data_IF_577785065625
#
_entry.id   IF_577785065625
#
_cell.length_a   1.000
_cell.length_b   1.000
_cell.length_c   1.000
_cell.angle_alpha   90.00
_cell.angle_beta   90.00
_cell.angle_gamma   90.00
#
_symmetry.space_group_name_H-M   'P 1'
#
loop_
_entity.id
_entity.type
_entity.pdbx_description
1 polymer ?
#
# COMPACT_ATOMS: atom_id res chain seq x y z
N UNK A 1 8.52 3.37 -4.16
CA UNK A 1 6.64 3.21 -4.32
C UNK A 1 6.68 2.99 -5.88
N UNK A 2 5.72 2.01 -6.40
CA UNK A 2 5.13 1.88 -7.48
C UNK A 2 4.24 2.71 -8.11
N UNK A 3 3.59 3.51 -7.29
CA UNK A 3 2.40 4.01 -7.93
C UNK A 3 2.59 5.49 -6.90
N UNK A 4 1.81 6.76 -7.27
CA UNK A 4 1.81 7.76 -6.93
C UNK A 4 0.98 8.58 -7.70
N UNK A 5 0.27 9.46 -6.96
CA UNK A 5 -0.83 10.59 -7.17
C UNK A 5 -0.30 11.52 -8.18
N UNK A 6 -0.63 11.28 -9.80
CA UNK A 6 -0.18 12.35 -10.97
C UNK A 6 -1.25 13.54 -10.82
N UNK A 7 -1.18 14.65 -10.24
CA UNK A 7 -1.99 15.52 -10.60
C UNK A 7 -1.65 16.11 -11.95
N UNK A 8 -2.67 15.69 -13.15
CA UNK A 8 -2.37 16.30 -14.63
C UNK A 8 -2.07 18.00 -14.64
N UNK A 9 -3.76 18.78 -13.90
CA UNK A 9 -3.93 20.24 -13.92
C UNK A 9 -2.24 20.97 -13.23
N UNK A 10 -2.27 20.22 -12.05
CA UNK A 10 -0.87 20.96 -11.02
C UNK A 10 0.21 21.05 -12.13
N UNK A 11 0.66 19.46 -12.78
CA UNK A 11 1.83 19.05 -13.55
C UNK A 11 1.81 20.18 -15.11
N UNK A 12 0.77 20.22 -15.52
CA UNK A 12 0.85 20.90 -16.88
C UNK A 12 0.78 22.55 -16.49
N UNK A 13 0.12 22.98 -15.44
CA UNK A 13 0.55 24.23 -15.19
C UNK A 13 1.90 24.56 -14.73
N UNK A 14 2.58 24.21 -14.19
CA UNK A 14 3.61 23.75 -13.84
C UNK A 14 4.86 23.52 -14.86
N UNK A 15 4.48 22.80 -15.62
CA UNK A 15 5.30 22.49 -16.98
C UNK A 15 5.30 23.20 -18.19
N UNK A 16 4.10 23.92 -18.03
CA UNK A 16 3.75 24.33 -19.58
C UNK A 16 4.87 25.17 -20.12
N UNK A 17 6.05 25.80 -19.70
CA UNK A 17 6.91 26.41 -20.30
C UNK A 17 8.24 25.59 -21.12
N UNK A 18 7.64 24.28 -20.35
CA UNK A 18 8.96 23.46 -20.63
C UNK A 18 9.24 23.44 -22.21
N UNK A 19 10.33 23.07 -22.63
CA UNK A 19 10.43 22.16 -23.88
C UNK A 19 9.99 21.21 -24.11
N UNK A 20 10.03 20.14 -24.52
CA UNK A 20 9.77 18.84 -24.73
C UNK A 20 10.74 17.84 -24.01
N UNK A 21 11.76 17.95 -24.90
CA UNK A 21 13.24 17.40 -23.95
C UNK A 21 13.39 17.84 -22.73
N UNK A 22 13.00 19.14 -21.90
CA UNK A 22 13.04 19.79 -20.40
C UNK A 22 11.64 18.64 -19.84
N UNK A 23 10.50 18.78 -20.04
CA UNK A 23 9.55 18.07 -19.62
C UNK A 23 9.88 16.54 -19.62
N UNK A 24 10.65 16.10 -20.92
CA UNK A 24 10.52 14.62 -20.75
C UNK A 24 11.73 14.45 -19.77
N UNK A 25 12.86 15.05 -19.15
CA UNK A 25 13.88 15.16 -18.59
C UNK A 25 13.23 15.27 -17.10
N UNK A 26 12.48 16.30 -16.75
CA UNK A 26 11.70 16.29 -15.69
C UNK A 26 10.51 14.98 -15.13
N UNK A 27 10.04 14.64 -16.04
CA UNK A 27 9.05 13.50 -15.74
C UNK A 27 10.02 11.97 -15.46
N UNK A 28 11.04 12.02 -16.18
CA UNK A 28 12.28 10.71 -15.34
C UNK A 28 12.46 10.55 -14.58
N UNK A 29 12.93 12.45 -13.88
CA UNK A 29 13.74 12.54 -12.37
C UNK A 29 12.94 12.52 -11.47
N UNK A 30 11.51 12.84 -11.67
CA UNK A 30 10.02 12.82 -10.72
C UNK A 30 9.86 11.14 -10.43
N UNK A 31 9.76 10.49 -11.73
CA UNK A 31 10.08 8.74 -11.57
C UNK A 31 11.14 8.13 -10.88
N UNK A 32 12.03 8.54 -11.31
CA UNK A 32 13.07 8.15 -10.45
C UNK A 32 13.03 8.13 -8.74
N UNK A 33 13.31 9.40 -8.60
CA UNK A 33 12.99 10.12 -7.17
C UNK A 33 11.38 9.19 -6.36
N UNK A 34 10.52 9.40 -7.30
CA UNK A 34 9.31 8.57 -6.08
C UNK A 34 9.82 6.86 -6.34
N UNK A 35 10.52 6.48 -7.38
CA UNK A 35 10.84 5.16 -7.14
C UNK A 35 11.86 4.70 -6.53
N UNK A 36 13.09 5.54 -5.90
CA UNK A 36 13.99 5.52 -4.95
C UNK A 36 13.45 5.22 -3.76
N UNK A 37 12.62 6.66 -4.01
CA UNK A 37 12.07 6.85 -2.07
C UNK A 37 13.16 7.99 -1.76
N UNK A 38 13.97 8.68 -1.90
CA UNK A 38 15.56 8.85 -2.18
C UNK A 38 15.81 10.28 -2.57
N UNK A 39 16.12 11.64 -1.91
CA UNK A 39 17.09 12.76 -2.70
C UNK A 39 17.85 12.01 -4.35
N UNK A 40 17.76 12.75 -5.45
CA UNK A 40 18.86 12.39 -6.61
C UNK A 40 20.03 12.50 -5.68
N UNK A 41 21.05 12.13 -6.63
CA UNK A 41 22.49 12.17 -6.11
C UNK A 41 23.11 13.89 -6.41
N UNK A 42 24.08 14.37 -6.02
CA UNK A 42 24.70 15.73 -6.01
C UNK A 42 25.21 15.56 -7.39
N UNK A 43 25.78 14.24 -7.87
CA UNK A 43 27.05 14.60 -9.41
C UNK A 43 25.47 14.01 -9.94
N UNK A 44 25.55 15.67 -10.78
CA UNK A 44 25.10 15.93 -12.23
C UNK A 44 25.21 14.91 -13.27
N UNK A 45 26.62 14.30 -13.41
CA UNK A 45 27.06 13.54 -14.46
C UNK A 45 26.11 11.85 -14.33
N UNK A 46 26.17 11.27 -12.72
CA UNK A 46 25.57 10.50 -12.53
C UNK A 46 23.62 10.42 -12.62
N UNK A 47 23.40 11.83 -12.75
CA UNK A 47 21.81 11.94 -13.11
C UNK A 47 21.49 11.91 -14.29
N UNK A 48 22.93 12.70 -15.92
CA UNK A 48 22.65 12.63 -17.27
C UNK A 48 22.70 11.11 -17.47
N UNK A 49 23.48 10.39 -17.19
CA UNK A 49 23.28 9.09 -17.65
C UNK A 49 22.32 8.20 -17.19
N UNK A 50 21.63 8.60 -15.62
CA UNK A 50 20.58 7.57 -15.64
C UNK A 50 19.41 7.80 -15.97
N UNK A 51 18.91 9.82 -16.76
CA UNK A 51 17.89 9.63 -17.31
C UNK A 51 17.81 9.95 -18.87
N UNK A 52 19.59 8.85 -19.56
CA UNK A 52 20.10 8.71 -20.61
C UNK A 52 20.37 10.03 -21.44
N UNK A 53 20.62 11.28 -21.03
CA UNK A 53 20.91 12.42 -21.47
C UNK A 53 22.43 12.36 -21.97
N UNK A 54 21.94 11.93 -23.83
CA UNK A 54 23.16 11.66 -24.53
C UNK A 54 23.71 13.12 -25.15
N UNK A 55 22.72 13.99 -25.54
CA UNK A 55 23.37 15.39 -26.20
C UNK A 55 23.56 16.31 -25.62
N UNK A 56 24.29 17.34 -26.07
CA UNK A 56 24.40 18.42 -25.24
C UNK A 56 23.05 19.05 -25.02
N UNK A 57 22.29 19.25 -25.67
CA UNK A 57 20.89 19.77 -25.23
C UNK A 57 20.34 18.62 -24.10
N UNK A 58 19.99 18.19 -24.36
CA UNK A 58 19.50 16.89 -23.23
C UNK A 58 20.45 16.94 -21.80
N UNK A 59 21.87 17.27 -21.85
CA UNK A 59 22.63 17.45 -20.70
C UNK A 59 21.97 19.25 -20.38
N UNK A 60 21.76 20.28 -21.05
CA UNK A 60 21.35 21.26 -20.83
C UNK A 60 20.30 21.26 -20.15
N UNK A 61 19.15 20.54 -20.43
CA UNK A 61 18.01 20.23 -20.35
C UNK A 61 17.57 19.39 -18.62
N UNK A 62 18.80 18.58 -18.01
CA UNK A 62 18.54 18.04 -16.76
C UNK A 62 19.27 19.43 -15.88
N UNK A 63 20.23 20.15 -16.66
CA UNK A 63 21.08 21.24 -15.52
C UNK A 63 19.28 22.27 -15.08
N UNK A 64 19.01 22.89 -16.12
CA UNK A 64 17.61 23.74 -16.03
C UNK A 64 16.73 22.98 -15.51
N UNK A 65 16.42 21.89 -15.83
CA UNK A 65 15.34 20.91 -14.55
C UNK A 65 15.40 21.11 -13.18
N UNK A 66 16.64 20.88 -12.72
CA UNK A 66 17.08 20.31 -11.45
C UNK A 66 17.28 21.81 -10.87
N UNK A 67 17.61 23.20 -11.51
CA UNK A 67 18.18 24.33 -11.05
C UNK A 67 16.72 24.67 -11.02
N UNK A 68 15.39 24.62 -11.70
CA UNK A 68 14.35 25.54 -11.61
C UNK A 68 13.43 24.73 -10.94
N UNK A 69 13.11 22.82 -10.68
CA UNK A 69 12.41 22.08 -9.65
C UNK A 69 12.78 21.33 -8.25
N UNK A 70 14.11 21.50 -8.42
CA UNK A 70 14.80 21.20 -7.02
C UNK A 70 15.52 21.81 -6.58
N UNK A 71 16.08 21.20 -5.31
CA UNK A 71 16.76 22.20 -4.41
C UNK A 71 18.29 21.37 -4.65
N UNK A 72 19.44 21.68 -4.06
CA UNK A 72 20.42 20.86 -3.63
C UNK A 72 20.81 21.07 -2.58
N UNK A 73 20.71 20.17 -1.41
CA UNK A 73 21.08 19.97 -0.11
C UNK A 73 22.69 19.08 0.05
N UNK A 74 22.23 18.63 1.43
CA UNK A 74 23.62 18.09 1.82
C UNK A 74 23.77 16.54 1.28
N UNK A 75 22.60 16.21 1.33
CA UNK A 75 22.20 14.64 0.83
C UNK A 75 22.21 14.07 -0.69
N UNK A 76 21.89 15.81 -1.21
CA UNK A 76 21.33 15.34 -2.56
C UNK A 76 20.30 16.53 -3.57
N UNK A 77 19.72 16.40 -4.36
CA UNK A 77 19.10 17.25 -5.12
C UNK A 77 17.40 16.73 -4.50
N UNK A 78 16.58 17.72 -3.73
CA UNK A 78 15.71 17.32 -3.38
C UNK A 78 14.33 18.01 -4.19
N UNK A 79 12.91 17.22 -3.99
CA UNK A 79 12.17 18.01 -4.64
C UNK A 79 10.97 18.16 -3.82
N UNK A 80 10.39 19.37 -3.31
CA UNK A 80 9.06 19.16 -1.84
C UNK A 80 8.21 18.81 -2.19
N UNK A 81 7.46 18.49 -3.90
CA UNK A 81 6.44 17.46 -4.15
C UNK A 81 5.96 16.14 -3.89
N UNK A 82 7.65 15.80 -3.87
CA UNK A 82 7.91 14.35 -3.94
C UNK A 82 8.51 13.58 -2.78
N UNK A 83 9.05 14.89 -2.11
CA UNK A 83 9.56 14.35 -0.40
C UNK A 83 7.54 14.67 0.36
N UNK A 84 7.06 15.24 -0.13
CA UNK A 84 5.82 15.34 1.03
C UNK A 84 5.24 13.88 0.31
N UNK A 85 4.69 13.70 -0.89
CA UNK A 85 4.16 12.13 -1.26
C UNK A 85 5.08 10.95 -0.54
N UNK A 86 5.86 11.12 -0.74
CA UNK A 86 6.93 10.26 0.10
C UNK A 86 7.07 9.96 1.84
N UNK A 87 6.45 11.19 2.19
CA UNK A 87 6.20 11.30 3.52
C UNK A 87 4.30 10.62 4.12
N UNK A 88 3.54 11.03 3.17
CA UNK A 88 2.70 10.61 3.37
C UNK A 88 2.27 9.45 2.76
N UNK A 89 3.18 8.62 1.91
CA UNK A 89 2.84 7.22 1.31
C UNK A 89 3.41 6.41 2.55
N UNK A 90 4.40 6.64 3.51
CA UNK A 90 4.99 6.23 4.47
C UNK A 90 4.04 6.05 5.68
N UNK A 91 3.77 7.25 5.95
CA UNK A 91 2.48 7.06 7.19
C UNK A 91 1.73 6.61 6.87
N UNK A 92 1.06 6.56 5.74
CA UNK A 92 0.28 5.30 5.28
C UNK A 92 0.28 3.81 5.78
N UNK A 93 1.34 3.67 5.18
CA UNK A 93 2.03 2.23 5.56
C UNK A 93 2.00 2.07 6.82
N UNK A 94 2.56 3.17 7.41
CA UNK A 94 2.70 2.74 9.15
C UNK A 94 1.03 2.91 9.60
N UNK A 95 0.52 3.35 9.57
CA UNK A 95 -1.09 3.14 10.10
C UNK A 95 -1.64 2.23 9.56
N UNK A 96 -1.57 1.34 8.14
CA UNK A 96 -2.21 0.29 7.91
C UNK A 96 -1.37 -0.73 8.38
N UNK A 97 -0.05 -0.76 8.84
CA UNK A 97 1.04 -1.61 9.55
C UNK A 97 0.52 -2.02 10.93
N UNK A 98 0.06 -1.05 11.45
CA UNK A 98 -0.38 -0.99 13.26
C UNK A 98 -1.56 -1.32 13.21
N UNK A 99 -2.78 -0.99 12.25
CA UNK A 99 -3.99 -1.18 12.23
C UNK A 99 -3.96 -2.82 12.07
N UNK A 100 -3.05 -3.22 11.38
CA UNK A 100 -3.44 -4.99 11.24
C UNK A 100 -2.45 -5.78 12.36
N UNK A 101 -1.63 -5.08 12.83
CA UNK A 101 -1.18 -5.93 14.17
C UNK A 101 -2.04 -5.99 15.25
N UNK A 102 -3.04 -5.11 15.05
CA UNK A 102 -3.97 -4.90 16.54
C UNK A 102 -4.81 -5.76 16.38
N UNK A 103 -4.89 -6.02 14.76
CA UNK A 103 -6.21 -7.24 14.46
C UNK A 103 -5.83 -8.53 14.66
N UNK A 104 -5.10 -8.59 14.52
CA UNK A 104 -4.09 -9.88 14.75
C UNK A 104 -3.75 -10.29 16.30
N UNK A 105 -3.06 -9.49 16.66
CA UNK A 105 -3.47 -9.39 18.50
C UNK A 105 -4.61 -9.67 18.92
N UNK A 106 -5.68 -9.26 18.08
CA UNK A 106 -6.81 -9.29 19.21
C UNK A 106 -7.77 -10.70 18.44
N UNK A 107 -7.27 -11.11 17.44
CA UNK A 107 -7.64 -12.53 16.82
C UNK A 107 -6.46 -13.58 17.47
N UNK A 108 -5.27 -13.69 17.80
CA UNK A 108 -5.00 -14.42 18.72
C UNK A 108 -5.88 -14.37 20.11
N UNK A 109 -5.72 -13.47 20.70
CA UNK A 109 -6.41 -13.58 22.13
C UNK A 109 -8.06 -14.36 22.50
N UNK A 110 -8.23 -13.68 20.86
CA UNK A 110 -9.64 -14.90 20.59
C UNK A 110 -9.57 -16.48 20.55
N UNK A 111 -9.24 -16.75 20.20
CA UNK A 111 -8.36 -17.85 20.04
C UNK A 111 -7.95 -18.94 20.78
N UNK A 112 -7.53 -18.20 21.83
CA UNK A 112 -6.96 -18.87 23.18
C UNK A 112 -8.23 -18.85 24.07
N UNK A 113 -8.55 -17.93 24.18
CA UNK A 113 -10.17 -18.17 25.05
C UNK A 113 -10.86 -18.72 24.37
N UNK A 114 -11.16 -19.63 23.18
CA UNK A 114 -12.17 -20.37 22.51
C UNK A 114 -11.41 -22.02 22.93
N UNK A 115 -10.01 -21.33 22.21
CA UNK A 115 -9.51 -23.28 22.70
C UNK A 115 -9.52 -23.30 24.27
N UNK A 116 -9.47 -22.99 25.14
CA UNK A 116 -9.79 -22.79 27.03
C UNK A 116 -11.59 -23.06 27.14
N UNK A 117 -12.19 -22.56 26.60
CA UNK A 117 -13.46 -22.22 26.45
C UNK A 117 -13.94 -23.89 26.14
N UNK A 118 -13.39 -24.54 25.00
CA UNK A 118 -13.27 -25.99 24.76
C UNK A 118 -12.88 -27.42 25.77
N UNK A 119 -12.12 -27.20 26.72
CA UNK A 119 -11.43 -27.80 27.20
C UNK A 119 -12.05 -27.71 28.56
N UNK A 120 -12.91 -26.61 28.78
CA UNK A 120 -13.84 -26.54 30.07
C UNK A 120 -15.06 -27.55 30.28
N UNK A 121 -15.62 -27.69 28.47
CA UNK A 121 -16.93 -28.48 28.41
C UNK A 121 -16.87 -29.63 28.08
N UNK A 122 -16.21 -30.86 28.28
CA UNK A 122 -15.84 -32.02 27.63
C UNK A 122 -15.78 -32.76 29.18
N UNK A 123 -15.64 -32.19 30.10
CA UNK A 123 -15.63 -33.38 31.60
C UNK A 123 -17.25 -33.16 32.14
N UNK A 124 -18.33 -32.68 31.60
CA UNK A 124 -19.48 -32.57 32.15
C UNK A 124 -20.88 -33.27 31.56
N UNK A 125 -20.80 -33.63 30.17
CA UNK A 125 -22.26 -34.18 29.68
C UNK A 125 -21.93 -35.34 28.89
N UNK A 126 -21.90 -36.71 29.77
CA UNK A 126 -21.81 -37.89 29.14
C UNK A 126 -22.76 -38.80 29.04
N UNK A 127 -24.06 -38.26 29.81
CA UNK A 127 -25.44 -39.04 30.29
C UNK A 127 -26.86 -38.34 29.70
N UNK A 128 -26.52 -37.92 28.52
CA UNK A 128 -28.27 -37.29 27.67
C UNK A 128 -28.17 -37.98 26.29
N UNK A 129 -27.50 -38.54 25.76
CA UNK A 129 -27.50 -38.58 24.18
C UNK A 129 -28.03 -40.04 23.89
N UNK A 130 -28.87 -40.92 24.74
CA UNK A 130 -29.33 -42.28 24.77
C UNK A 130 -31.20 -42.26 24.91
N UNK A 131 -31.50 -40.99 25.23
CA UNK A 131 -33.02 -40.98 25.98
C UNK A 131 -33.75 -39.86 24.35
N UNK A 132 -33.13 -39.34 23.68
CA UNK A 132 -33.68 -38.31 22.53
C UNK A 132 -33.81 -39.46 21.28
N UNK A 133 -33.46 -40.52 21.47
CA UNK A 133 -33.42 -41.44 19.74
C UNK A 133 -34.78 -42.10 19.78
N UNK A 134 -34.93 -42.63 21.29
CA UNK A 134 -36.55 -43.49 21.42
C UNK A 134 -38.01 -42.75 21.04
N UNK A 135 -38.05 -41.56 21.25
CA UNK A 135 -39.15 -41.09 20.58
C UNK A 135 -39.71 -40.53 19.69
N UNK A 136 -38.38 -40.15 18.68
CA UNK A 136 -38.76 -39.97 17.34
C UNK A 136 -39.55 -40.76 16.26
N UNK A 137 -39.65 -41.87 16.79
CA UNK A 137 -40.23 -43.35 15.70
C UNK A 137 -41.63 -43.92 15.57
N UNK A 138 -42.32 -42.99 16.40
CA UNK A 138 -43.64 -43.38 17.27
C UNK A 138 -44.60 -42.78 16.53
N UNK A 139 -44.59 -41.36 15.65
CA UNK A 139 -45.78 -40.59 15.15
C UNK A 139 -45.72 -40.46 13.69
N UNK A 140 -45.27 -41.02 12.74
CA UNK A 140 -46.08 -41.79 11.35
C UNK A 140 -46.54 -42.38 11.00
N UNK A 141 -47.82 -43.12 11.50
CA UNK A 141 -48.72 -43.65 11.09
C UNK A 141 -49.88 -43.52 10.89
N UNK A 142 -50.49 -42.78 10.61
CA UNK A 142 -52.59 -42.37 10.46
C UNK A 142 -52.26 -41.73 9.32
N UNK A 143 -53.01 -42.22 8.24
CA UNK A 143 -54.50 -40.95 7.52
C UNK A 143 -53.64 -40.31 6.16
N UNK A 144 -53.74 -41.39 4.91
CA UNK A 144 -54.32 -40.97 3.86
C UNK A 144 -55.25 -42.00 3.27
N UNK A 145 -56.60 -42.08 3.48
CA UNK A 145 -57.35 -42.42 2.75
C UNK A 145 -58.79 -41.77 2.28
N UNK A 146 -59.29 -40.98 1.51
CA UNK A 146 -60.58 -40.50 1.01
C UNK A 146 -59.72 -39.36 0.20
N UNK A 147 -60.38 -39.63 -1.26
CA UNK A 147 -61.51 -39.77 -2.28
C UNK A 147 -61.00 -39.08 -3.68
#
# INVERSE_FOLDING_TARGET
MNYFEHHIGDYDQATAHLTACEDGIYGRLIRWYMASEQPLPSDIKAIQRRVRAHSKEERDAVQTVLGEFFELREDGWHQHRCDSEIARFKDKQRKAKASADVRWSKADRTSERNANASQENDAGDMRTHTERIANASQENDAGDMRT
#
